data_IF_385350691552
#
_entry.id   IF_385350691552
#
_cell.length_a   1.000
_cell.length_b   1.000
_cell.length_c   1.000
_cell.angle_alpha   90.00
_cell.angle_beta   90.00
_cell.angle_gamma   90.00
#
_symmetry.space_group_name_H-M   'P 1'
#
loop_
_entity.id
_entity.type
_entity.pdbx_description
1 polymer ?
#
# COMPACT_ATOMS: atom_id res chain seq x y z
N UNK A 1 21.26 -0.64 23.09
CA UNK A 1 20.56 0.43 22.04
C UNK A 1 19.17 0.51 21.48
N UNK A 2 18.46 1.38 22.54
CA UNK A 2 17.16 1.62 22.61
C UNK A 2 16.90 2.03 21.30
N UNK A 3 16.90 1.27 19.88
CA UNK A 3 15.80 1.69 18.59
C UNK A 3 14.33 1.34 18.67
N UNK A 4 13.91 3.23 19.52
CA UNK A 4 12.52 3.30 19.36
C UNK A 4 11.89 2.39 18.00
N UNK A 5 10.99 1.97 17.66
CA UNK A 5 10.41 1.63 16.34
C UNK A 5 9.57 2.99 15.71
N UNK A 6 9.43 4.10 16.35
CA UNK A 6 8.50 5.56 15.95
C UNK A 6 9.73 6.27 15.66
N UNK A 7 9.07 7.25 14.55
CA UNK A 7 9.81 8.40 14.52
C UNK A 7 10.22 9.30 15.46
N UNK A 8 11.43 9.19 15.74
CA UNK A 8 11.91 10.40 16.72
C UNK A 8 11.77 11.84 16.29
N UNK A 9 11.12 12.45 16.92
CA UNK A 9 10.88 13.32 16.19
C UNK A 9 11.76 14.56 16.70
N UNK A 10 13.16 14.83 15.67
CA UNK A 10 13.43 16.16 15.99
C UNK A 10 12.84 17.29 16.91
N UNK A 11 12.96 17.61 17.96
CA UNK A 11 12.19 19.09 18.79
C UNK A 11 13.56 19.65 19.08
N UNK A 12 13.69 20.61 19.23
CA UNK A 12 14.21 21.67 19.65
C UNK A 12 14.03 22.25 20.88
N UNK A 13 15.03 21.71 22.09
CA UNK A 13 14.71 21.85 23.65
C UNK A 13 15.12 23.07 23.70
N UNK A 14 13.77 24.27 23.62
CA UNK A 14 14.23 25.27 23.46
C UNK A 14 13.13 25.69 25.43
N UNK A 15 12.14 25.25 25.50
CA UNK A 15 10.81 25.51 25.97
C UNK A 15 10.80 24.28 26.96
N UNK A 16 11.27 24.58 28.40
CA UNK A 16 11.18 23.67 29.12
C UNK A 16 10.03 24.33 30.59
N UNK A 17 9.48 23.62 30.89
CA UNK A 17 7.98 23.87 31.75
C UNK A 17 7.82 22.86 33.07
N UNK A 18 7.86 23.51 34.13
CA UNK A 18 7.43 22.71 35.53
C UNK A 18 6.15 22.60 35.82
N UNK A 19 5.74 21.03 34.92
CA UNK A 19 4.37 20.68 35.15
C UNK A 19 4.07 19.34 36.37
N UNK A 20 3.29 20.09 37.61
CA UNK A 20 2.64 18.98 38.90
C UNK A 20 4.29 18.37 38.86
N UNK A 21 5.62 19.44 39.15
CA UNK A 21 6.55 18.81 39.71
C UNK A 21 7.10 17.86 39.24
N UNK A 22 6.72 18.31 37.67
CA UNK A 22 7.95 17.24 36.38
C UNK A 22 8.08 18.17 35.78
N UNK A 23 9.74 18.41 35.17
CA UNK A 23 10.22 18.95 34.26
C UNK A 23 9.69 18.35 32.83
N UNK A 24 8.79 18.98 32.04
CA UNK A 24 8.26 18.74 31.29
C UNK A 24 8.26 19.49 29.95
N UNK A 25 9.63 18.73 29.01
CA UNK A 25 10.14 19.26 27.39
C UNK A 25 9.51 19.17 26.26
N UNK A 26 9.32 19.73 24.94
CA UNK A 26 8.60 19.85 24.03
C UNK A 26 8.40 18.54 23.45
N UNK A 27 9.29 17.65 23.93
CA UNK A 27 9.58 16.18 23.95
C UNK A 27 7.79 15.55 24.22
N UNK A 28 7.30 15.45 25.45
CA UNK A 28 6.25 14.92 26.17
C UNK A 28 4.80 15.74 25.05
N UNK A 29 4.61 16.87 24.58
CA UNK A 29 3.65 17.52 23.98
C UNK A 29 3.50 16.65 22.28
N UNK A 30 2.61 15.85 21.84
CA UNK A 30 2.38 15.58 20.88
C UNK A 30 2.22 17.06 19.60
N UNK A 31 3.05 16.89 18.26
CA UNK A 31 2.45 17.74 17.51
C UNK A 31 1.42 18.06 17.02
N UNK A 32 0.45 18.99 17.32
CA UNK A 32 -0.67 19.20 16.74
C UNK A 32 -0.90 20.45 15.49
N UNK A 33 -1.61 19.96 14.24
CA UNK A 33 -1.64 21.10 13.00
C UNK A 33 -2.94 21.68 13.63
N UNK A 34 -2.93 22.91 13.67
CA UNK A 34 -4.17 23.84 14.00
C UNK A 34 -5.26 23.58 13.38
N UNK A 35 -5.25 23.93 12.04
CA UNK A 35 -6.07 23.54 11.09
C UNK A 35 -6.66 21.78 11.20
N UNK A 36 -5.63 21.07 11.61
CA UNK A 36 -6.95 20.01 11.92
C UNK A 36 -8.00 19.83 13.08
N UNK A 37 -6.99 20.36 14.19
CA UNK A 37 -7.91 20.71 15.35
C UNK A 37 -9.16 21.62 15.32
N UNK A 38 -8.86 22.42 14.44
CA UNK A 38 -10.18 23.27 14.41
C UNK A 38 -11.26 22.45 13.15
N UNK A 39 -10.82 21.72 12.60
CA UNK A 39 -11.70 21.44 11.63
C UNK A 39 -12.49 20.21 11.95
N UNK A 40 -11.47 19.40 12.55
CA UNK A 40 -12.56 18.38 13.49
C UNK A 40 -12.48 18.17 14.90
N UNK A 41 -12.49 19.24 15.58
CA UNK A 41 -12.12 19.45 16.84
C UNK A 41 -11.54 18.61 17.58
N UNK A 42 -10.89 17.82 17.36
CA UNK A 42 -9.77 16.48 18.07
C UNK A 42 -8.65 16.59 17.49
N UNK A 43 -7.64 16.32 18.57
CA UNK A 43 -6.27 16.53 18.79
C UNK A 43 -5.71 15.12 17.59
N UNK A 44 -5.52 15.64 16.38
CA UNK A 44 -5.09 14.66 15.39
C UNK A 44 -3.38 14.33 14.95
N UNK A 45 -2.84 13.30 14.82
CA UNK A 45 -1.20 13.24 15.33
C UNK A 45 -0.79 13.17 13.21
N UNK A 46 -0.26 14.27 12.81
CA UNK A 46 -0.05 14.21 11.39
C UNK A 46 1.83 13.93 11.16
N UNK A 47 2.47 12.53 10.88
CA UNK A 47 3.53 12.06 10.76
C UNK A 47 4.17 11.97 9.48
N UNK A 48 5.06 12.30 9.24
CA UNK A 48 5.86 11.93 7.35
C UNK A 48 6.43 11.06 7.79
N UNK A 49 6.20 9.65 7.49
CA UNK A 49 7.30 8.76 7.52
C UNK A 49 8.17 8.08 6.36
N UNK A 50 9.21 8.27 5.96
CA UNK A 50 10.24 8.18 5.07
C UNK A 50 11.14 6.62 5.09
N UNK A 51 10.71 6.33 6.25
CA UNK A 51 11.07 4.46 6.79
C UNK A 51 10.47 3.65 6.23
N UNK A 52 10.96 2.76 5.49
CA UNK A 52 10.50 1.72 5.01
C UNK A 52 9.72 0.89 6.02
N UNK A 53 10.29 0.72 7.25
CA UNK A 53 9.59 0.12 8.98
C UNK A 53 8.75 0.68 8.96
N UNK A 54 8.15 2.75 8.82
CA UNK A 54 7.16 2.84 8.66
C UNK A 54 6.10 2.65 8.16
N UNK A 55 6.31 2.73 6.43
CA UNK A 55 5.88 1.92 5.52
C UNK A 55 5.23 0.21 5.57
N UNK A 56 6.14 -0.72 6.11
CA UNK A 56 5.52 -1.69 6.64
C UNK A 56 4.48 -1.64 7.57
N UNK A 57 4.95 -0.90 8.79
CA UNK A 57 3.68 -0.81 9.60
C UNK A 57 2.02 0.00 9.22
N UNK A 58 2.46 1.45 8.87
CA UNK A 58 1.00 1.26 8.08
C UNK A 58 0.39 0.03 7.35
N UNK A 59 1.22 -0.43 6.27
CA UNK A 59 0.51 -1.52 5.50
C UNK A 59 -0.37 -2.93 6.45
N UNK A 60 1.01 -2.96 7.32
CA UNK A 60 0.10 -4.53 8.03
C UNK A 60 -1.20 -3.93 9.04
N UNK A 61 -1.40 -1.99 8.82
CA UNK A 61 -2.83 -1.94 9.62
C UNK A 61 -3.79 -1.72 8.44
N UNK A 62 -3.31 -0.95 6.89
CA UNK A 62 -4.02 -1.13 6.24
C UNK A 62 -4.74 -1.99 5.31
N UNK A 63 -3.65 -3.36 5.48
CA UNK A 63 -4.26 -4.82 5.20
C UNK A 63 -4.00 -5.95 6.08
N UNK A 64 -4.04 -5.02 7.42
CA UNK A 64 -4.91 -5.70 8.12
C UNK A 64 -5.70 -6.35 8.24
N UNK A 65 -6.39 -8.31 7.79
CA UNK A 65 -7.59 -8.37 7.96
C UNK A 65 -8.19 -8.19 8.87
N UNK A 66 -9.91 -7.63 8.32
CA UNK A 66 -10.77 -7.20 9.29
C UNK A 66 -11.03 -8.45 10.44
N UNK A 67 -11.12 -8.04 11.56
CA UNK A 67 -11.62 -9.44 12.67
C UNK A 67 -12.54 -10.22 12.13
N UNK A 68 -12.32 -11.27 11.73
CA UNK A 68 -12.82 -12.76 11.49
C UNK A 68 -13.33 -13.22 12.36
N UNK A 69 -14.60 -13.31 12.81
CA UNK A 69 -15.45 -14.43 13.98
C UNK A 69 -15.90 -15.97 13.14
N UNK A 70 -15.16 -16.94 14.02
CA UNK A 70 -15.92 -18.23 13.77
C UNK A 70 -16.80 -18.49 14.55
N UNK A 71 -18.22 -18.89 13.64
CA UNK A 71 -19.42 -18.96 14.56
C UNK A 71 -19.82 -20.30 14.28
N UNK A 72 -20.04 -21.34 15.65
CA UNK A 72 -20.20 -22.47 15.59
C UNK A 72 -21.86 -22.64 15.31
N UNK A 73 -22.71 -23.08 14.32
CA UNK A 73 -24.02 -23.18 14.43
C UNK A 73 -24.65 -24.34 14.98
N UNK A 74 -24.89 -24.56 16.48
CA UNK A 74 -25.45 -25.63 16.82
C UNK A 74 -26.76 -25.75 16.74
N UNK A 75 -27.32 -26.59 15.57
CA UNK A 75 -28.55 -26.78 15.30
C UNK A 75 -28.80 -27.82 16.25
N UNK A 76 -30.26 -27.92 16.54
CA UNK A 76 -30.24 -28.67 18.04
C UNK A 76 -30.73 -30.17 17.16
N UNK A 77 -31.54 -30.31 16.37
CA UNK A 77 -32.05 -30.95 15.96
C UNK A 77 -31.08 -31.81 14.48
N UNK A 78 -30.54 -33.21 14.50
CA UNK A 78 -29.91 -33.79 13.54
C UNK A 78 -28.94 -33.54 12.46
N UNK A 79 -28.02 -34.39 12.63
CA UNK A 79 -26.46 -34.34 11.94
C UNK A 79 -25.27 -33.52 12.43
N UNK A 80 -24.94 -34.08 13.30
CA UNK A 80 -23.54 -33.02 13.95
C UNK A 80 -22.52 -33.54 12.58
N UNK A 81 -22.46 -32.89 11.64
CA UNK A 81 -21.12 -32.36 10.74
C UNK A 81 -20.33 -31.40 10.91
N UNK A 82 -18.49 -31.72 12.02
CA UNK A 82 -17.90 -30.47 12.31
C UNK A 82 -17.77 -29.16 11.07
N UNK A 83 -17.42 -29.85 9.87
CA UNK A 83 -16.82 -29.32 8.63
C UNK A 83 -18.23 -27.99 7.82
N UNK A 84 -18.92 -28.77 8.27
CA UNK A 84 -20.20 -28.28 7.58
C UNK A 84 -20.78 -27.11 8.38
N UNK A 85 -20.33 -26.77 9.39
CA UNK A 85 -21.52 -25.95 10.68
C UNK A 85 -20.77 -24.80 11.27
N UNK A 86 -19.43 -24.15 10.47
CA UNK A 86 -19.07 -23.17 10.92
C UNK A 86 -19.39 -21.94 9.51
N UNK A 87 -20.04 -21.00 10.58
CA UNK A 87 -19.77 -19.59 9.32
C UNK A 87 -18.85 -18.84 9.72
N UNK A 88 -17.46 -18.46 8.82
CA UNK A 88 -17.01 -17.67 8.43
C UNK A 88 -17.39 -16.19 8.80
N UNK A 89 -17.55 -15.28 9.71
CA UNK A 89 -18.37 -13.78 9.72
C UNK A 89 -17.16 -13.06 9.92
N UNK A 90 -17.14 -11.67 9.62
CA UNK A 90 -16.62 -10.63 9.72
C UNK A 90 -17.03 -9.74 10.79
N UNK A 91 -16.91 -9.51 11.77
CA UNK A 91 -16.51 -8.14 12.28
C UNK A 91 -17.22 -7.13 11.23
N UNK A 92 -18.25 -6.03 11.81
CA UNK A 92 -18.11 -4.67 10.81
C UNK A 92 -18.95 -3.28 12.47
N UNK A 93 -17.80 -2.94 11.93
CA UNK A 93 -18.09 -1.53 13.66
C UNK A 93 -19.33 -1.51 13.10
N UNK A 94 -19.96 -0.45 13.67
CA UNK A 94 -20.96 0.49 13.96
C UNK A 94 -20.56 1.43 13.05
N UNK A 95 -19.43 2.13 13.29
CA UNK A 95 -19.07 3.40 12.10
C UNK A 95 -19.01 3.04 11.30
N UNK A 96 -18.07 1.84 10.66
CA UNK A 96 -18.01 0.97 9.22
C UNK A 96 -19.86 0.94 8.67
N UNK A 97 -20.32 0.73 9.72
CA UNK A 97 -21.64 0.08 8.87
C UNK A 97 -22.33 1.13 8.41
N UNK A 98 -22.72 2.32 9.82
CA UNK A 98 -23.14 3.55 9.02
C UNK A 98 -22.20 3.96 7.60
N UNK A 99 -21.40 4.41 7.61
CA UNK A 99 -20.69 4.68 6.31
C UNK A 99 -20.85 3.95 4.94
N UNK A 100 -20.89 2.97 5.09
CA UNK A 100 -21.41 2.06 4.14
C UNK A 100 -23.06 1.59 3.48
N UNK A 101 -23.87 1.94 4.56
CA UNK A 101 -25.40 2.53 4.61
C UNK A 101 -25.37 3.95 3.87
N UNK A 102 -24.74 4.49 4.69
CA UNK A 102 -24.55 5.96 3.76
C UNK A 102 -24.01 6.17 1.82
N UNK A 103 -23.58 4.85 1.47
CA UNK A 103 -22.99 3.92 0.62
C UNK A 103 -21.38 5.27 0.22
N UNK A 104 -20.93 5.40 1.44
CA UNK A 104 -19.76 6.31 1.30
C UNK A 104 -18.57 5.23 1.24
N UNK A 105 -17.50 5.72 0.06
CA UNK A 105 -16.27 5.44 -0.05
C UNK A 105 -15.67 4.77 1.01
N UNK A 106 -15.54 3.89 1.15
CA UNK A 106 -14.53 3.45 2.44
C UNK A 106 -12.96 3.47 2.39
N UNK A 107 -11.99 3.46 0.85
CA UNK A 107 -10.88 3.73 0.51
C UNK A 107 -11.39 4.12 -0.85
N UNK A 108 -10.56 4.59 -1.33
CA UNK A 108 -9.67 5.21 -2.94
C UNK A 108 -8.56 5.03 -2.71
N UNK A 109 -8.55 4.73 -4.51
CA UNK A 109 -6.89 4.27 -5.04
C UNK A 109 -6.58 5.22 -5.85
N UNK A 110 -6.20 6.53 -5.89
CA UNK A 110 -5.78 6.82 -6.95
C UNK A 110 -4.88 6.82 -8.52
N UNK A 111 -3.88 5.66 -7.79
CA UNK A 111 -3.48 5.12 -9.09
C UNK A 111 -2.49 3.82 -8.89
N UNK A 112 -2.92 2.90 -10.17
CA UNK A 112 -2.48 1.57 -10.18
C UNK A 112 -0.80 1.56 -10.16
N UNK A 113 -0.17 0.92 -8.97
CA UNK A 113 0.79 1.12 -9.09
C UNK A 113 1.56 -0.24 -9.62
N UNK A 114 2.25 0.12 -10.78
CA UNK A 114 2.84 -1.16 -11.50
C UNK A 114 4.19 -1.03 -11.09
N UNK A 115 4.51 -2.78 -10.73
CA UNK A 115 6.18 -2.18 -10.87
C UNK A 115 6.94 -2.91 -11.77
N UNK A 116 7.76 -2.28 -12.38
CA UNK A 116 8.70 -2.66 -13.65
C UNK A 116 9.53 -3.56 -12.83
N UNK A 117 9.97 -4.79 -13.75
CA UNK A 117 10.84 -6.36 -13.27
C UNK A 117 12.38 -5.33 -13.48
N UNK A 118 12.92 -5.12 -12.80
CA UNK A 118 14.25 -4.91 -13.24
C UNK A 118 15.21 -6.46 -13.22
N UNK A 119 15.76 -6.16 -14.42
CA UNK A 119 16.94 -7.13 -14.23
C UNK A 119 18.17 -6.77 -15.46
N UNK A 120 19.20 -7.82 -15.55
CA UNK A 120 20.23 -7.10 -16.63
C UNK A 120 20.03 -7.66 -18.02
N UNK A 121 20.51 -7.88 -18.74
CA UNK A 121 20.96 -7.60 -20.14
C UNK A 121 20.80 -9.05 -19.98
N UNK A 122 19.81 -10.36 -21.06
CA UNK A 122 19.92 -11.64 -20.62
C UNK A 122 19.86 -11.90 -19.34
N UNK A 123 19.01 -11.64 -18.13
CA UNK A 123 18.79 -12.07 -16.82
C UNK A 123 17.26 -12.20 -16.66
N UNK A 124 16.51 -12.02 -17.92
CA UNK A 124 15.22 -12.11 -17.98
C UNK A 124 14.88 -13.10 -17.03
N UNK A 125 13.82 -12.93 -15.80
CA UNK A 125 12.99 -14.31 -14.90
C UNK A 125 11.78 -14.76 -16.57
N UNK A 126 12.00 -15.79 -16.67
CA UNK A 126 11.40 -17.05 -17.67
C UNK A 126 10.44 -17.68 -16.46
N UNK A 127 9.28 -18.15 -16.83
CA UNK A 127 8.13 -19.04 -15.83
C UNK A 127 8.27 -20.34 -16.84
N UNK A 128 8.31 -21.20 -16.91
CA UNK A 128 8.35 -22.39 -17.16
C UNK A 128 7.84 -23.31 -16.96
N UNK A 129 6.39 -24.60 -17.50
CA UNK A 129 5.95 -25.73 -16.63
C UNK A 129 6.91 -27.03 -17.35
N UNK A 130 6.77 -27.77 -16.14
CA UNK A 130 8.17 -28.72 -15.86
C UNK A 130 7.68 -30.00 -17.50
N UNK A 131 9.02 -29.80 -18.42
CA UNK A 131 9.25 -30.70 -19.72
C UNK A 131 8.85 -29.50 -20.55
N UNK A 132 9.03 -28.25 -20.67
CA UNK A 132 8.49 -26.91 -21.84
C UNK A 132 9.31 -26.27 -21.68
N UNK A 133 10.78 -26.45 -20.63
CA UNK A 133 11.80 -25.28 -20.71
C UNK A 133 12.64 -24.81 -21.97
N UNK A 134 12.87 -25.32 -23.18
CA UNK A 134 13.84 -25.12 -24.08
C UNK A 134 12.42 -24.22 -24.88
N UNK A 135 11.18 -24.83 -25.08
CA UNK A 135 10.00 -23.68 -25.89
C UNK A 135 10.01 -22.27 -25.28
N UNK A 136 9.88 -22.12 -23.72
CA UNK A 136 9.66 -21.04 -22.78
C UNK A 136 10.61 -20.43 -23.55
N UNK A 137 12.12 -20.55 -23.35
CA UNK A 137 13.53 -19.83 -23.60
C UNK A 137 13.37 -19.49 -24.55
N UNK A 138 12.94 -19.82 -25.54
CA UNK A 138 12.87 -19.39 -27.39
C UNK A 138 11.94 -18.36 -27.47
N UNK A 139 10.46 -18.76 -26.55
CA UNK A 139 9.48 -17.54 -26.79
C UNK A 139 10.30 -16.59 -25.68
N UNK A 140 11.17 -16.56 -24.13
CA UNK A 140 11.24 -15.39 -24.22
C UNK A 140 12.58 -14.49 -24.52
N UNK A 141 13.39 -15.01 -25.60
CA UNK A 141 14.53 -14.68 -26.10
C UNK A 141 13.44 -13.17 -27.29
N UNK A 142 12.41 -14.38 -28.27
CA UNK A 142 11.72 -13.33 -28.95
C UNK A 142 10.48 -11.98 -28.20
N UNK A 143 10.38 -11.82 -26.83
CA UNK A 143 9.54 -11.32 -26.19
C UNK A 143 10.14 -10.44 -25.55
N UNK A 144 9.63 -9.37 -26.26
CA UNK A 144 10.37 -8.20 -24.96
C UNK A 144 9.67 -8.04 -23.54
N UNK A 145 10.62 -7.71 -22.65
CA UNK A 145 9.95 -7.22 -21.15
C UNK A 145 9.30 -5.90 -20.69
N UNK A 146 8.67 -5.69 -20.25
CA UNK A 146 8.10 -4.72 -19.45
C UNK A 146 9.36 -3.36 -19.52
N UNK A 147 10.28 -4.00 -19.07
CA UNK A 147 11.58 -3.17 -18.39
C UNK A 147 12.08 -3.05 -20.18
N UNK A 148 12.17 -3.46 -20.92
CA UNK A 148 13.11 -3.50 -22.39
C UNK A 148 12.15 -2.55 -23.57
N UNK A 149 11.34 -2.91 -23.19
CA UNK A 149 10.12 -2.04 -23.90
C UNK A 149 9.56 -0.62 -23.70
N UNK A 150 10.24 -0.28 -21.78
CA UNK A 150 10.22 0.86 -21.55
C UNK A 150 11.59 1.75 -21.75
N UNK A 151 12.92 0.53 -21.86
CA UNK A 151 13.89 1.36 -22.54
C UNK A 151 13.85 2.04 -24.09
N UNK A 152 13.21 1.15 -24.73
CA UNK A 152 12.64 1.21 -26.47
C UNK A 152 11.86 3.00 -26.63
N UNK A 153 10.98 3.21 -25.69
CA UNK A 153 9.91 3.73 -25.15
C UNK A 153 11.01 5.31 -25.30
N UNK A 154 11.35 5.41 -24.27
CA UNK A 154 12.71 6.42 -23.77
C UNK A 154 13.65 6.74 -24.43
N UNK A 155 13.95 5.70 -25.82
CA UNK A 155 14.97 6.24 -26.90
C UNK A 155 14.05 6.91 -27.84
N UNK A 156 12.53 6.44 -28.17
CA UNK A 156 12.08 6.59 -29.72
C UNK A 156 10.95 7.79 -28.87
N UNK A 157 10.97 8.76 -28.52
CA UNK A 157 10.27 9.66 -27.76
C UNK A 157 10.70 10.75 -27.14
N UNK A 158 10.79 11.92 -27.61
CA UNK A 158 11.40 13.13 -27.14
C UNK A 158 10.71 13.79 -25.75
N UNK A 159 9.46 13.68 -25.87
CA UNK A 159 8.39 14.02 -24.57
C UNK A 159 8.71 13.02 -23.74
N UNK A 160 9.22 12.49 -23.36
CA UNK A 160 9.37 11.17 -22.29
C UNK A 160 10.48 11.36 -21.49
N UNK A 161 11.83 11.96 -22.40
CA UNK A 161 13.00 12.82 -21.92
C UNK A 161 11.92 13.53 -20.86
N UNK A 162 11.44 14.21 -20.63
CA UNK A 162 11.29 15.20 -19.61
C UNK A 162 10.13 14.40 -18.87
N UNK A 163 9.89 13.60 -18.50
CA UNK A 163 9.44 13.07 -18.06
C UNK A 163 10.02 11.47 -16.81
N UNK A 164 9.48 12.21 -15.32
CA UNK A 164 10.33 11.52 -14.16
C UNK A 164 9.31 9.88 -14.21
N UNK A 165 10.02 8.96 -14.55
CA UNK A 165 9.54 7.61 -13.98
C UNK A 165 8.42 7.46 -12.78
N UNK A 166 8.42 8.22 -12.20
CA UNK A 166 6.79 8.06 -11.81
C UNK A 166 5.82 8.82 -12.38
N UNK A 167 5.96 9.65 -13.46
CA UNK A 167 5.52 10.39 -14.29
C UNK A 167 4.73 9.56 -15.76
N UNK A 168 5.53 8.57 -15.48
CA UNK A 168 5.29 7.27 -16.74
C UNK A 168 4.29 6.76 -16.84
N UNK A 169 3.51 6.02 -15.57
CA UNK A 169 2.15 5.50 -15.57
C UNK A 169 1.10 7.04 -15.45
N UNK A 170 1.24 7.88 -15.42
CA UNK A 170 0.00 8.74 -15.47
C UNK A 170 -0.12 9.26 -17.11
N UNK A 171 0.70 8.93 -17.89
CA UNK A 171 0.80 9.57 -19.58
C UNK A 171 0.92 8.26 -20.45
N UNK A 172 1.39 6.98 -20.03
CA UNK A 172 1.20 5.65 -20.95
C UNK A 172 0.54 4.09 -20.14
N UNK A 173 0.32 3.98 -20.68
CA UNK A 173 -0.16 2.24 -20.17
C UNK A 173 0.56 1.18 -21.02
N UNK A 174 1.02 -0.06 -20.00
CA UNK A 174 1.47 -0.53 -20.84
C UNK A 174 0.22 -1.89 -21.48
N UNK A 175 0.64 -1.97 -22.74
CA UNK A 175 -0.21 -3.20 -23.42
C UNK A 175 -0.03 -4.00 -24.18
N UNK A 176 -0.39 -5.21 -24.52
CA UNK A 176 0.25 -6.31 -25.54
C UNK A 176 1.68 -5.94 -25.84
N UNK A 177 2.32 -5.81 -25.00
CA UNK A 177 3.99 -5.73 -24.97
C UNK A 177 4.72 -4.40 -25.02
N UNK A 178 3.97 -3.20 -25.18
CA UNK A 178 4.33 -2.01 -26.08
C UNK A 178 3.62 -0.95 -24.84
N UNK A 179 4.38 0.00 -24.67
CA UNK A 179 3.99 1.31 -24.24
C UNK A 179 3.39 1.92 -25.14
N UNK A 180 2.12 2.43 -24.87
CA UNK A 180 1.09 3.68 -25.57
C UNK A 180 0.52 4.99 -24.55
N UNK A 181 0.59 5.51 -25.36
CA UNK A 181 -0.01 7.00 -24.81
C UNK A 181 -1.13 6.64 -24.12
N UNK A 182 -1.91 7.15 -22.82
CA UNK A 182 -2.51 7.41 -22.30
C UNK A 182 -3.89 8.04 -23.09
N UNK A 183 -4.81 7.08 -23.55
CA UNK A 183 -6.26 8.14 -24.01
C UNK A 183 -6.70 8.17 -22.74
N UNK A 184 -7.19 9.49 -22.54
CA UNK A 184 -8.46 10.06 -21.50
C UNK A 184 -9.64 9.32 -21.66
N UNK A 185 -10.13 8.52 -20.17
CA UNK A 185 -11.14 7.78 -19.63
C UNK A 185 -12.31 8.80 -19.37
#
# INVERSE_FOLDING_TARGET
>A
MNVSVYSLYRKCPRDTTFVQGREMVNRFVLPYNPYMLLKYNTPINVEICTSLRAVKFIYTYIYKRFDCANMVLSAVQAQYNEIANYIGARYVSAPEAMWRLLGSHMHDRSHAVMRLPVHLPSQKRVTFKDGHEEKALEAARSRQTMLESWFQLNQSHPDIQTLLNTNIPYNYVYDRNNWKRRKRG
#
